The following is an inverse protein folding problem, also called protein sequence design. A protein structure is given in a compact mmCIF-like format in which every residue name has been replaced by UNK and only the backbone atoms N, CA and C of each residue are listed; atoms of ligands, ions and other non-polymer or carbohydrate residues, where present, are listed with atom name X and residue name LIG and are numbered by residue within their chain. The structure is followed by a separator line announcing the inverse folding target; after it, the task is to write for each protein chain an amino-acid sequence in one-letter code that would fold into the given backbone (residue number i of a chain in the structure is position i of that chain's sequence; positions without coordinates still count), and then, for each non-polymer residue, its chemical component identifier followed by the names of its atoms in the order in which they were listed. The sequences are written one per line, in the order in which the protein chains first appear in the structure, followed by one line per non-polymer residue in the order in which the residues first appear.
data_IF_631622931635
#
_entry.id   IF_631622931635
#
_cell.length_a   1.000
_cell.length_b   1.000
_cell.length_c   1.000
_cell.angle_alpha   90.00
_cell.angle_beta   90.00
_cell.angle_gamma   90.00
#
_symmetry.space_group_name_H-M   'P 1'
#
loop_
_entity.id
_entity.type
_entity.pdbx_description
1 polymer ?
#
# COMPACT_ATOMS: atom_id res chain seq x y z
N UNK A 1 -20.56 2.03 -0.11
CA UNK A 1 -20.65 1.22 -1.45
C UNK A 1 -21.89 -0.01 -1.16
N UNK A 2 -22.62 -0.01 -2.08
CA UNK A 2 -23.52 -1.35 -2.39
C UNK A 2 -23.24 -1.75 -3.01
N UNK A 3 -21.82 -2.11 -3.56
CA UNK A 3 -20.96 -3.29 -4.39
C UNK A 3 -21.85 -3.62 -6.01
N UNK A 4 -20.99 -4.22 -6.58
CA UNK A 4 -21.50 -4.36 -8.25
C UNK A 4 -21.20 -5.98 -8.33
N UNK A 5 -22.21 -6.60 -8.96
CA UNK A 5 -23.04 -8.21 -9.38
C UNK A 5 -22.12 -8.32 -10.64
N UNK A 6 -21.50 -9.13 -10.45
CA UNK A 6 -20.28 -9.96 -11.67
C UNK A 6 -21.21 -11.49 -11.75
N UNK A 7 -20.44 -11.99 -13.01
CA UNK A 7 -20.47 -13.30 -13.20
C UNK A 7 -19.65 -14.22 -12.36
N UNK A 8 -20.02 -15.38 -11.78
CA UNK A 8 -19.42 -16.37 -11.60
C UNK A 8 -17.74 -16.81 -12.59
N UNK A 9 -17.94 -16.98 -13.96
CA UNK A 9 -16.88 -16.56 -15.16
C UNK A 9 -16.45 -15.27 -15.09
N UNK A 10 -16.69 -14.56 -14.76
CA UNK A 10 -15.75 -13.05 -14.64
C UNK A 10 -14.94 -13.20 -13.34
N UNK A 11 -15.16 -13.80 -12.55
CA UNK A 11 -14.21 -14.10 -10.97
C UNK A 11 -13.13 -14.44 -11.28
N UNK A 12 -12.12 -14.13 -10.45
CA UNK A 12 -10.28 -14.28 -10.74
C UNK A 12 -10.26 -14.94 -9.63
N UNK A 13 -8.96 -15.17 -9.78
CA UNK A 13 -8.24 -16.13 -8.57
C UNK A 13 -7.40 -14.46 -7.52
N UNK A 14 -7.37 -14.34 -6.25
CA UNK A 14 -7.04 -13.02 -5.50
C UNK A 14 -5.79 -13.18 -6.00
N UNK A 15 -5.47 -11.78 -6.23
CA UNK A 15 -3.74 -11.96 -6.99
C UNK A 15 -3.10 -10.81 -5.37
N UNK A 16 -2.59 -11.79 -4.86
CA UNK A 16 -1.45 -10.84 -3.60
C UNK A 16 -0.54 -9.52 -4.58
N UNK A 17 -0.33 -8.49 -3.61
CA UNK A 17 0.06 -7.28 -4.00
C UNK A 17 1.83 -7.99 -3.39
N UNK A 18 2.56 -7.39 -4.51
CA UNK A 18 3.80 -7.83 -4.45
C UNK A 18 4.45 -6.95 -3.42
N UNK A 19 4.49 -7.59 -2.47
CA UNK A 19 5.41 -6.83 -1.17
C UNK A 19 6.79 -6.55 -1.12
N UNK A 20 7.61 -7.84 -2.28
CA UNK A 20 9.04 -7.63 -2.82
C UNK A 20 9.73 -6.44 -2.96
N UNK A 21 8.66 -5.12 -3.42
CA UNK A 21 9.29 -3.97 -4.00
C UNK A 21 9.22 -3.15 -3.07
N UNK A 22 8.63 -3.58 -1.42
CA UNK A 22 8.53 -2.60 -0.45
C UNK A 22 10.13 -2.16 -0.31
N UNK A 23 10.39 -0.30 -0.37
CA UNK A 23 11.76 -0.11 -0.30
C UNK A 23 11.70 1.00 0.43
N UNK A 24 12.61 2.03 1.05
CA UNK A 24 12.69 3.27 1.46
C UNK A 24 12.23 4.32 0.28
N UNK A 25 11.27 5.37 0.22
CA UNK A 25 11.42 5.84 -1.05
C UNK A 25 10.14 5.32 -1.97
N UNK A 26 9.40 4.20 -1.42
CA UNK A 26 8.55 3.56 -2.68
C UNK A 26 6.99 3.78 -2.53
N UNK A 27 6.44 4.63 -3.26
CA UNK A 27 4.93 4.83 -3.38
C UNK A 27 4.06 3.96 -3.10
N UNK A 28 3.11 4.47 -1.95
CA UNK A 28 1.93 3.10 -1.69
C UNK A 28 1.03 3.49 -0.92
N UNK A 29 0.03 3.06 -1.49
CA UNK A 29 -0.93 2.70 -0.09
C UNK A 29 -0.81 2.20 0.87
N UNK A 30 -1.21 3.25 2.06
CA UNK A 30 -1.15 2.35 3.69
C UNK A 30 -2.48 2.36 4.07
N UNK A 31 -2.91 1.57 4.80
CA UNK A 31 -4.67 1.38 5.31
C UNK A 31 -4.16 2.42 6.96
N UNK A 32 -4.93 2.94 7.42
CA UNK A 32 -5.27 4.18 8.20
C UNK A 32 -5.79 3.54 9.15
N UNK A 33 -6.32 3.71 10.58
CA UNK A 33 -6.70 3.38 11.85
C UNK A 33 -8.12 3.41 11.64
N UNK A 34 -8.85 3.88 10.31
CA UNK A 34 -10.20 4.48 9.68
C UNK A 34 -10.57 3.56 8.93
N UNK A 35 -9.89 2.20 8.81
CA UNK A 35 -10.11 1.19 7.63
C UNK A 35 -9.85 1.96 6.19
N UNK A 36 -9.53 3.12 5.72
CA UNK A 36 -9.54 3.74 4.82
C UNK A 36 -7.82 3.97 4.39
N UNK A 37 -7.66 3.56 2.47
CA UNK A 37 -6.44 2.96 2.18
C UNK A 37 -6.13 4.79 1.44
N UNK A 38 -4.86 4.97 1.90
CA UNK A 38 -4.53 6.82 1.93
C UNK A 38 -3.24 6.60 0.99
N UNK A 39 -2.52 7.50 0.33
CA UNK A 39 -1.49 7.59 -0.77
C UNK A 39 -0.23 7.77 0.66
N UNK A 40 0.76 7.27 0.48
CA UNK A 40 1.85 7.13 1.64
C UNK A 40 3.30 7.07 1.10
N UNK A 41 4.39 7.15 1.22
CA UNK A 41 5.74 7.03 0.84
C UNK A 41 6.14 6.28 1.85
N UNK A 42 7.09 5.11 1.94
CA UNK A 42 7.75 4.19 2.76
C UNK A 42 9.15 4.90 3.19
N UNK A 43 9.65 5.62 4.44
CA UNK A 43 10.31 5.91 4.89
C UNK A 43 11.20 5.02 5.66
N UNK A 44 11.30 4.07 6.35
CA UNK A 44 12.08 2.57 6.24
C UNK A 44 11.29 1.65 6.72
N UNK A 45 12.59 0.63 6.42
CA UNK A 45 11.67 -0.70 6.30
C UNK A 45 12.12 -1.38 7.37
N UNK A 46 11.52 -1.28 8.45
CA UNK A 46 12.03 -1.98 10.07
C UNK A 46 12.42 -3.40 10.51
N UNK A 47 11.60 -4.03 9.86
CA UNK A 47 11.48 -5.53 10.11
C UNK A 47 10.66 -6.59 9.17
N UNK A 48 10.87 -7.48 8.77
CA UNK A 48 10.42 -8.00 6.93
C UNK A 48 8.61 -8.15 7.72
N UNK A 49 7.99 -7.79 8.42
CA UNK A 49 6.55 -7.53 8.85
C UNK A 49 5.96 -6.20 9.04
N UNK A 50 6.63 -5.39 9.46
CA UNK A 50 6.77 -3.92 9.92
C UNK A 50 7.42 -2.70 9.18
N UNK A 51 6.83 -1.57 8.12
CA UNK A 51 7.10 -0.91 7.60
C UNK A 51 6.50 0.76 8.25
N UNK A 52 7.95 2.06 8.34
CA UNK A 52 7.30 3.19 8.38
C UNK A 52 7.11 3.89 7.51
N UNK A 53 5.98 4.50 7.37
CA UNK A 53 5.21 5.57 6.09
C UNK A 53 4.87 6.65 6.26
N UNK A 54 5.14 7.82 5.52
CA UNK A 54 4.98 8.91 5.76
C UNK A 54 2.99 8.94 4.77
N UNK A 55 2.18 9.47 5.29
CA UNK A 55 1.26 9.99 4.61
C UNK A 55 1.82 11.29 4.21
N UNK A 56 1.05 11.34 2.73
CA UNK A 56 1.03 12.43 1.92
C UNK A 56 0.40 13.47 2.58
N UNK A 57 -1.22 13.53 2.96
CA UNK A 57 -1.63 14.16 3.61
C UNK A 57 -1.46 14.68 5.20
N UNK A 58 -0.89 14.10 6.04
CA UNK A 58 -0.05 13.89 7.23
C UNK A 58 1.34 13.96 7.46
N UNK A 59 2.16 15.08 8.10
CA UNK A 59 3.12 14.89 7.86
C UNK A 59 4.20 13.95 9.10
N UNK A 60 3.26 13.32 9.48
CA UNK A 60 3.52 12.48 10.76
C UNK A 60 4.02 10.83 9.69
N UNK A 61 4.84 10.63 10.43
CA UNK A 61 5.50 8.84 10.53
C UNK A 61 4.23 7.85 11.10
N UNK A 62 4.39 6.51 10.16
CA UNK A 62 3.62 5.68 11.00
C UNK A 62 4.10 3.97 10.78
N UNK A 63 4.29 3.11 12.10
CA UNK A 63 4.51 1.79 11.62
C UNK A 63 3.41 1.16 11.68
N UNK A 64 3.54 0.29 10.17
CA UNK A 64 2.11 -0.16 9.53
C UNK A 64 2.66 -1.54 9.58
N UNK A 65 1.77 -2.81 9.18
CA UNK A 65 2.02 -3.78 9.30
C UNK A 65 2.05 -4.18 7.51
N UNK A 66 3.06 -4.74 6.91
CA UNK A 66 3.18 -5.23 5.30
C UNK A 66 1.78 -5.43 4.57
N UNK A 67 0.51 -6.52 5.41
CA UNK A 67 -0.44 -6.61 4.73
C UNK A 67 -1.39 -5.46 4.69
N UNK A 68 -1.16 -4.20 5.24
CA UNK A 68 -1.72 -3.13 5.08
C UNK A 68 -1.47 -2.40 4.11
N UNK A 69 0.01 -2.55 3.26
CA UNK A 69 0.46 -1.70 2.12
C UNK A 69 0.27 -2.54 1.13
N UNK A 70 -0.12 -1.33 0.13
CA UNK A 70 -0.36 -1.70 -1.58
C UNK A 70 0.87 -1.01 -2.31
N UNK A 71 1.79 -1.90 -2.76
CA UNK A 71 3.21 -0.94 -3.17
C UNK A 71 2.48 -0.37 -4.89
N UNK A 72 2.47 0.99 -5.21
CA UNK A 72 1.98 1.74 -6.73
C UNK A 72 3.20 1.36 -7.52
N UNK A 73 4.19 1.17 -7.17
CA UNK A 73 5.78 0.78 -8.46
C UNK A 73 6.17 2.18 -8.21
N UNK A 74 7.85 1.96 -8.46
CA UNK A 74 8.25 3.13 -8.63
C UNK A 74 8.07 4.32 -9.54
N UNK A 75 8.05 5.49 -9.26
CA UNK A 75 7.64 7.01 -10.36
C UNK A 75 8.62 6.89 -11.18
N UNK A 76 9.09 6.29 -12.62
CA UNK A 76 9.94 6.23 -13.10
C UNK A 76 9.83 8.07 -13.66
N UNK A 77 10.18 8.81 -12.85
CA UNK A 77 10.80 10.39 -13.04
C UNK A 77 11.36 9.95 -14.44
N UNK A 78 11.02 10.08 -15.36
CA UNK A 78 12.01 10.29 -16.95
C UNK A 78 12.45 12.46 -16.87
N UNK A 79 13.68 12.43 -16.15
CA UNK A 79 14.28 13.54 -16.19
C UNK A 79 14.54 14.35 -17.73
#
# INVERSE_FOLDING_TARGET
SHGHLVSVSELKPFQEPDHSKICEGCRCLAKHTDDIWYPATVTDVCDDQLVNVRFDAQKQECTIQVEHIVPLGKVTGVF
#
